data_IF_131518718028
#
_entry.id   IF_131518718028
#
_cell.length_a   1.000
_cell.length_b   1.000
_cell.length_c   1.000
_cell.angle_alpha   90.00
_cell.angle_beta   90.00
_cell.angle_gamma   90.00
#
_symmetry.space_group_name_H-M   'P 1'
#
loop_
_entity.id
_entity.type
_entity.pdbx_description
1 polymer ?
#
# COMPACT_ATOMS: atom_id res chain seq x y z
N UNK A 1 -18.51 20.97 12.61
CA UNK A 1 -17.15 20.66 11.35
C UNK A 1 -17.12 21.63 10.73
N UNK A 2 -15.70 22.23 10.80
CA UNK A 2 -15.30 23.50 11.17
C UNK A 2 -14.72 23.70 9.14
N UNK A 3 -14.48 22.44 8.24
CA UNK A 3 -13.83 22.60 7.22
C UNK A 3 -14.07 21.27 6.83
N UNK A 4 -14.26 20.81 5.42
CA UNK A 4 -14.45 19.65 4.52
C UNK A 4 -12.94 18.85 5.01
N UNK A 5 -13.19 17.43 5.41
CA UNK A 5 -12.44 16.66 5.72
C UNK A 5 -11.03 16.35 4.49
N UNK A 6 -9.61 16.30 5.17
CA UNK A 6 -8.53 15.63 4.49
C UNK A 6 -8.11 14.48 3.99
N UNK A 7 -8.65 13.98 2.57
CA UNK A 7 -9.30 12.79 2.13
C UNK A 7 -7.50 12.09 2.12
N UNK A 8 -7.05 10.55 2.74
CA UNK A 8 -5.88 10.11 2.40
C UNK A 8 -5.08 10.14 1.55
N UNK A 9 -5.91 10.37 0.03
CA UNK A 9 -4.92 11.19 -1.07
C UNK A 9 -4.63 12.40 -1.76
N UNK A 10 -5.08 13.68 -0.19
CA UNK A 10 -4.45 14.57 -0.18
C UNK A 10 -3.18 14.82 0.04
N UNK A 11 -2.41 15.15 -1.21
CA UNK A 11 -0.86 15.16 -0.99
C UNK A 11 -0.33 17.08 -0.54
N UNK A 12 -1.34 17.96 -0.32
CA UNK A 12 -1.50 19.59 -0.55
C UNK A 12 0.34 19.84 0.45
N UNK A 13 -0.10 19.13 1.69
CA UNK A 13 1.04 18.86 2.89
C UNK A 13 2.53 17.90 2.21
N UNK A 14 2.69 17.87 1.23
CA UNK A 14 3.85 17.39 1.28
C UNK A 14 4.92 18.13 1.19
N UNK A 15 4.85 19.42 0.85
CA UNK A 15 6.33 20.20 1.27
C UNK A 15 6.64 20.54 2.84
N UNK A 16 5.55 20.44 3.69
CA UNK A 16 5.40 20.35 5.08
C UNK A 16 6.18 19.03 5.42
N UNK A 17 5.23 17.67 4.96
CA UNK A 17 6.14 16.63 5.21
C UNK A 17 7.24 16.11 5.22
N UNK A 18 7.85 16.36 3.66
CA UNK A 18 9.45 16.45 3.33
C UNK A 18 10.30 17.65 4.49
N UNK A 19 9.70 18.95 4.71
CA UNK A 19 10.36 19.77 5.95
C UNK A 19 10.47 19.00 7.30
N UNK A 20 9.27 18.12 7.49
CA UNK A 20 8.98 17.57 9.16
C UNK A 20 10.06 16.51 9.11
N UNK A 21 10.32 15.62 8.14
CA UNK A 21 11.12 14.75 8.32
C UNK A 21 12.41 14.65 7.48
N UNK A 22 12.95 15.51 6.38
CA UNK A 22 14.12 16.10 5.99
C UNK A 22 15.05 16.33 6.89
N UNK A 23 16.53 16.43 6.37
CA UNK A 23 17.87 16.98 7.26
C UNK A 23 18.73 15.93 7.25
N UNK A 24 20.22 16.76 6.99
CA UNK A 24 21.13 15.55 7.28
C UNK A 24 21.89 15.37 8.73
N UNK A 25 22.40 13.82 8.69
CA UNK A 25 22.28 13.33 7.80
C UNK A 25 21.04 12.00 7.34
N UNK A 26 20.84 11.89 6.10
CA UNK A 26 19.82 11.10 5.68
C UNK A 26 19.81 9.62 5.37
N UNK A 27 18.79 8.85 5.90
CA UNK A 27 18.08 7.63 5.62
C UNK A 27 17.33 7.25 4.98
N UNK A 28 16.82 6.93 3.91
CA UNK A 28 15.79 6.46 3.07
C UNK A 28 14.74 7.77 2.60
N UNK A 29 14.98 9.14 2.60
CA UNK A 29 14.79 10.40 2.64
C UNK A 29 14.19 11.34 4.12
N UNK A 30 15.02 10.52 4.77
CA UNK A 30 14.41 10.50 6.48
C UNK A 30 15.87 11.60 6.94
N UNK A 31 15.81 12.32 7.74
CA UNK A 31 16.43 12.47 8.51
C UNK A 31 16.97 11.34 9.70
N UNK A 32 18.62 10.67 9.86
CA UNK A 32 18.59 9.63 10.61
C UNK A 32 17.92 9.37 11.79
N UNK A 33 17.92 10.82 12.85
CA UNK A 33 17.60 10.53 14.55
C UNK A 33 15.71 11.24 14.03
N UNK A 34 15.27 11.35 13.18
CA UNK A 34 14.04 11.13 13.00
C UNK A 34 13.19 10.03 12.77
N UNK A 35 13.87 9.46 11.19
CA UNK A 35 13.50 7.75 11.30
C UNK A 35 13.47 6.94 12.83
N UNK A 36 14.99 7.37 13.20
CA UNK A 36 14.97 6.43 14.54
C UNK A 36 13.94 6.64 15.98
N UNK A 37 13.83 8.04 15.72
CA UNK A 37 12.71 8.14 17.11
C UNK A 37 11.16 7.93 16.42
N UNK A 38 10.90 7.85 15.08
CA UNK A 38 9.32 7.54 14.70
C UNK A 38 9.27 6.40 14.73
N UNK A 39 10.08 5.15 14.40
CA UNK A 39 10.35 3.87 14.17
C UNK A 39 10.12 3.00 15.67
N UNK A 40 11.21 3.70 16.77
CA UNK A 40 11.33 3.19 17.70
C UNK A 40 10.10 3.47 18.77
N UNK A 41 9.22 4.85 18.78
CA UNK A 41 7.76 4.71 19.61
C UNK A 41 6.56 4.43 18.77
N UNK A 42 6.55 5.34 17.18
CA UNK A 42 5.16 4.99 16.27
C UNK A 42 5.43 3.57 15.71
N UNK A 43 6.44 2.57 15.79
CA UNK A 43 6.55 1.63 14.70
C UNK A 43 6.14 2.01 13.18
N UNK A 44 6.99 3.27 12.97
CA UNK A 44 6.58 3.57 11.48
C UNK A 44 7.06 5.07 11.32
N UNK A 45 6.78 5.58 10.28
CA UNK A 45 7.16 7.15 9.66
C UNK A 45 5.84 7.51 9.32
N UNK A 46 5.75 9.27 9.41
CA UNK A 46 4.95 9.74 8.37
C UNK A 46 6.01 9.71 6.85
N UNK A 47 4.77 9.56 5.77
CA UNK A 47 4.85 9.38 4.48
C UNK A 47 5.60 10.60 3.76
N UNK A 48 6.85 10.87 3.34
CA UNK A 48 7.04 11.90 1.85
C UNK A 48 6.37 12.94 1.46
N UNK A 49 5.09 12.25 0.96
CA UNK A 49 4.64 12.90 -0.16
C UNK A 49 2.87 13.49 0.58
N UNK A 50 3.28 13.49 1.88
CA UNK A 50 2.39 14.87 2.86
C UNK A 50 0.88 13.55 2.89
N UNK A 51 0.56 12.69 2.52
CA UNK A 51 -1.05 12.17 2.57
C UNK A 51 -0.56 11.75 3.91
N UNK A 52 0.10 11.25 5.01
CA UNK A 52 -0.38 10.96 6.20
C UNK A 52 -0.81 12.17 7.28
N UNK A 53 -1.46 11.59 8.40
CA UNK A 53 -2.45 13.40 9.34
C UNK A 53 -1.30 14.16 9.57
N UNK A 54 -0.19 13.83 10.52
CA UNK A 54 0.91 14.56 10.81
C UNK A 54 1.21 16.14 10.15
N UNK A 55 1.32 15.47 8.55
CA UNK A 55 1.50 16.67 7.70
C UNK A 55 0.14 17.70 7.37
N UNK A 56 -1.06 16.94 7.57
CA UNK A 56 -2.19 17.78 7.28
C UNK A 56 -2.52 18.50 8.68
N UNK A 57 -2.20 17.91 9.62
CA UNK A 57 -2.67 19.08 10.83
C UNK A 57 -1.59 20.53 10.71
N UNK A 58 -0.06 19.88 10.50
CA UNK A 58 0.70 21.06 10.62
C UNK A 58 0.27 22.07 8.77
N UNK A 59 -0.25 21.74 8.40
CA UNK A 59 -0.89 22.28 6.82
C UNK A 59 -2.11 23.12 7.54
N UNK A 60 -3.25 22.61 8.12
CA UNK A 60 -4.19 23.65 8.43
C UNK A 60 -3.78 24.76 10.00
N UNK A 61 -2.74 23.91 10.71
CA UNK A 61 -2.48 25.43 11.62
C UNK A 61 -1.41 26.41 10.83
N UNK A 62 -0.95 25.69 9.89
CA UNK A 62 0.00 26.94 9.21
C UNK A 62 -0.88 27.80 8.20
N UNK A 63 -1.78 27.38 7.28
CA UNK A 63 -2.56 27.96 6.71
C UNK A 63 -4.18 27.81 6.51
N UNK A 64 -4.29 27.73 7.82
CA UNK A 64 -6.12 28.04 8.30
C UNK A 64 -5.63 28.36 9.82
N UNK A 65 -5.17 29.39 10.10
CA UNK A 65 -4.89 29.14 11.95
C UNK A 65 -5.92 29.79 12.66
N UNK A 66 -6.65 30.26 11.71
CA UNK A 66 -8.72 30.60 12.69
C UNK A 66 -9.55 29.61 12.64
N UNK A 67 -9.12 28.15 11.73
CA UNK A 67 -9.73 26.95 11.89
C UNK A 67 -9.17 26.17 12.46
N UNK A 68 -7.46 26.18 12.84
CA UNK A 68 -7.18 25.49 13.93
C UNK A 68 -7.38 26.11 15.52
N UNK A 69 -7.29 27.45 15.49
CA UNK A 69 -7.21 28.36 16.69
C UNK A 69 -8.82 26.94 17.14
N UNK A 70 -9.92 27.79 16.60
CA UNK A 70 -11.73 26.89 16.69
C UNK A 70 -11.28 25.92 16.94
N UNK A 71 -10.67 24.77 16.82
CA UNK A 71 -10.61 23.35 16.17
C UNK A 71 -10.97 22.86 17.96
N UNK A 72 -11.56 22.10 18.70
CA UNK A 72 -11.55 21.05 19.70
C UNK A 72 -10.57 19.63 19.78
N UNK A 73 -11.36 19.25 18.42
CA UNK A 73 -10.39 17.80 17.86
C UNK A 73 -10.11 17.58 17.08
N UNK A 74 -9.08 17.09 16.67
CA UNK A 74 -8.86 16.35 14.87
C UNK A 74 -9.09 15.16 15.25
N UNK A 75 -10.21 14.69 14.36
CA UNK A 75 -10.57 13.33 14.29
C UNK A 75 -10.29 13.10 13.05
N UNK A 76 -10.35 11.75 12.69
CA UNK A 76 -10.49 10.57 11.82
C UNK A 76 -11.83 10.73 11.12
N UNK A 77 -12.37 10.48 9.65
CA UNK A 77 -13.71 9.91 9.27
C UNK A 77 -14.65 9.28 10.22
N UNK A 78 -14.08 7.87 10.51
CA UNK A 78 -14.61 6.94 11.49
C UNK A 78 -15.20 7.58 12.52
N UNK A 79 -14.55 8.39 13.54
CA UNK A 79 -14.23 8.99 14.78
C UNK A 79 -15.33 10.10 14.93
N UNK A 80 -15.46 11.11 13.58
CA UNK A 80 -16.44 12.30 13.19
C UNK A 80 -17.77 11.37 13.56
N UNK A 81 -17.96 10.20 12.71
CA UNK A 81 -18.98 9.60 12.52
C UNK A 81 -19.70 8.89 13.71
N UNK A 82 -18.51 8.57 14.33
CA UNK A 82 -18.97 8.09 16.20
C UNK A 82 -19.28 9.50 16.94
N UNK A 83 -18.98 10.39 16.46
CA UNK A 83 -19.09 11.87 17.66
C UNK A 83 -20.51 12.32 16.94
N UNK A 84 -20.68 12.17 15.85
CA UNK A 84 -21.87 12.63 15.27
C UNK A 84 -22.90 11.69 15.62
N UNK A 85 -22.88 10.40 15.73
CA UNK A 85 -23.82 9.07 16.32
C UNK A 85 -23.74 9.69 17.88
N UNK A 86 -23.18 10.05 18.46
CA UNK A 86 -23.26 9.45 19.89
C UNK A 86 -22.45 10.72 21.12
N UNK A 87 -21.96 12.03 20.38
CA UNK A 87 -21.23 12.96 20.95
C UNK A 87 -19.91 12.54 21.78
N UNK A 88 -19.55 11.08 21.66
CA UNK A 88 -18.45 10.72 21.75
C UNK A 88 -16.83 11.17 20.98
N UNK A 89 -15.81 12.08 21.51
CA UNK A 89 -14.52 12.48 21.20
C UNK A 89 -13.86 10.84 21.17
N UNK A 90 -14.22 10.09 20.97
CA UNK A 90 -13.06 8.78 20.94
C UNK A 90 -12.51 7.91 19.87
N UNK A 91 -11.04 7.91 19.90
CA UNK A 91 -10.37 7.53 18.27
C UNK A 91 -9.76 6.30 18.85
N UNK A 92 -9.50 5.33 18.01
CA UNK A 92 -9.00 3.57 18.27
C UNK A 92 -7.49 3.68 17.50
N UNK A 93 -6.76 2.62 18.50
CA UNK A 93 -5.64 1.90 18.21
C UNK A 93 -4.98 2.84 16.89
N UNK A 94 -5.56 1.92 15.78
CA UNK A 94 -5.11 1.49 14.53
C UNK A 94 -5.45 3.10 13.54
N UNK A 95 -6.69 3.99 14.12
CA UNK A 95 -6.72 5.23 13.39
C UNK A 95 -5.63 6.03 14.12
N UNK A 96 -5.40 6.08 15.43
CA UNK A 96 -4.31 6.69 15.94
C UNK A 96 -3.21 6.61 15.99
N UNK A 97 -2.49 5.60 15.73
CA UNK A 97 -1.34 4.62 15.29
C UNK A 97 -1.04 5.60 13.70
N UNK A 98 -1.91 5.56 12.79
CA UNK A 98 -1.49 6.24 11.19
C UNK A 98 -1.45 7.43 11.86
N UNK A 99 -1.50 8.60 12.55
CA UNK A 99 -1.05 9.63 13.04
C UNK A 99 0.62 10.01 13.39
N UNK A 100 0.86 8.71 13.36
CA UNK A 100 2.21 8.67 14.37
C UNK A 100 2.91 8.81 15.48
N UNK A 101 1.55 9.55 16.00
CA UNK A 101 1.88 10.57 17.32
C UNK A 101 1.33 9.48 18.79
N UNK A 102 0.91 8.30 18.23
CA UNK A 102 0.67 7.33 19.41
C UNK A 102 2.42 6.11 19.43
N UNK A 103 2.06 5.96 20.73
CA UNK A 103 3.23 5.29 21.26
C UNK A 103 2.89 3.88 21.52
N UNK A 104 3.26 2.75 20.50
CA UNK A 104 3.18 1.46 20.43
C UNK A 104 4.05 0.72 21.19
N UNK A 105 4.90 1.11 22.23
CA UNK A 105 5.67 0.31 22.56
C UNK A 105 4.95 -0.50 23.84
N UNK A 106 4.91 -1.56 24.27
CA UNK A 106 4.49 -2.81 25.17
C UNK A 106 4.30 -1.72 26.30
N UNK A 107 3.34 -1.39 27.18
CA UNK A 107 2.21 -0.79 28.07
C UNK A 107 2.83 0.64 28.27
N UNK A 108 2.34 1.51 27.18
CA UNK A 108 2.48 2.73 26.66
C UNK A 108 1.55 3.16 25.55
N UNK A 109 0.18 1.78 25.49
CA UNK A 109 -0.46 2.25 23.94
C UNK A 109 -1.12 3.55 24.16
N UNK A 110 -0.62 4.66 24.08
CA UNK A 110 -1.83 6.13 24.33
C UNK A 110 -0.78 7.20 23.28
N UNK A 111 -1.10 8.56 23.46
CA UNK A 111 -0.61 9.48 22.74
C UNK A 111 0.81 10.13 23.33
N UNK A 112 2.34 9.77 22.73
CA UNK A 112 3.40 10.37 23.05
C UNK A 112 3.12 12.08 23.31
N UNK A 113 3.29 11.94 24.38
CA UNK A 113 3.89 13.89 24.10
C UNK A 113 5.13 14.20 23.59
N UNK A 114 6.03 13.25 23.69
CA UNK A 114 7.29 13.76 23.08
C UNK A 114 7.23 13.95 21.17
N UNK A 115 6.60 12.83 20.94
CA UNK A 115 6.03 13.03 19.08
C UNK A 115 4.80 14.53 19.59
N UNK A 116 4.00 14.16 19.92
CA UNK A 116 2.74 15.27 19.94
C UNK A 116 3.98 17.14 19.68
N UNK A 117 4.85 16.77 20.85
CA UNK A 117 5.25 17.88 21.23
C UNK A 117 6.06 18.49 19.90
N UNK A 118 7.01 17.19 19.54
CA UNK A 118 7.79 17.89 18.61
C UNK A 118 6.87 18.19 17.29
N UNK A 119 6.03 18.00 16.94
CA UNK A 119 5.00 18.17 16.17
C UNK A 119 4.47 19.83 16.33
N UNK A 120 4.44 20.25 17.87
CA UNK A 120 3.59 21.08 18.43
C UNK A 120 2.20 20.92 18.36
N UNK A 121 2.22 19.91 18.23
CA UNK A 121 0.58 19.11 18.46
C UNK A 121 -0.25 19.56 19.62
N UNK A 122 -1.19 20.27 20.52
CA UNK A 122 -1.27 19.62 21.61
C UNK A 122 -2.41 18.51 21.71
N UNK A 123 -2.07 17.61 22.92
CA UNK A 123 -2.27 16.82 23.37
C UNK A 123 -4.11 17.21 23.67
N UNK A 124 -4.95 17.71 23.93
CA UNK A 124 -6.22 18.22 24.16
C UNK A 124 -6.93 18.23 22.90
N UNK A 125 -6.33 18.70 21.80
CA UNK A 125 -6.57 18.75 20.31
C UNK A 125 -6.56 17.03 19.79
N UNK A 126 -6.17 15.74 20.69
CA UNK A 126 -6.06 14.61 20.39
C UNK A 126 -7.32 13.43 20.91
N UNK A 127 -8.19 13.10 20.61
CA UNK A 127 -9.44 12.48 21.01
C UNK A 127 -8.80 11.20 21.89
N UNK A 128 -9.35 10.68 22.97
CA UNK A 128 -9.26 9.81 23.53
C UNK A 128 -9.09 8.35 22.90
N UNK A 129 -8.09 7.52 23.63
CA UNK A 129 -7.62 6.47 22.32
C UNK A 129 -8.26 5.01 23.34
N UNK A 130 -9.26 4.16 22.34
CA UNK A 130 -10.45 3.78 23.04
C UNK A 130 -9.83 1.95 22.48
N UNK A 131 -10.12 0.52 22.62
CA UNK A 131 -9.90 -0.35 22.07
C UNK A 131 -11.40 -0.22 21.03
N UNK A 132 -11.29 -0.82 20.15
CA UNK A 132 -12.37 -0.86 19.38
C UNK A 132 -13.51 -1.74 19.42
N UNK A 133 -13.80 -2.75 20.68
CA UNK A 133 -14.82 -3.30 20.92
C UNK A 133 -15.69 -2.59 22.21
N UNK A 134 -14.98 -1.12 22.65
CA UNK A 134 -15.50 -1.02 23.59
C UNK A 134 -16.39 0.30 23.35
N UNK A 135 -17.72 0.29 24.38
CA UNK A 135 -18.84 1.41 23.73
C UNK A 135 -17.96 2.69 23.98
N UNK A 136 -18.03 3.31 22.03
CA UNK A 136 -17.94 4.62 22.51
C UNK A 136 -18.89 5.52 22.51
N UNK A 137 -20.13 5.14 22.91
CA UNK A 137 -21.13 5.73 23.42
C UNK A 137 -22.50 5.35 22.97
N UNK A 138 -23.60 6.02 23.21
CA UNK A 138 -25.07 5.55 22.66
C UNK A 138 -25.52 6.06 21.67
N UNK A 139 -26.05 5.87 20.79
CA UNK A 139 -26.66 6.78 19.60
C UNK A 139 -27.67 7.63 20.39
N UNK A 140 -28.02 8.67 19.94
CA UNK A 140 -27.99 10.27 20.38
C UNK A 140 -29.59 10.49 19.38
N UNK A 141 -30.74 10.72 20.06
CA UNK A 141 -31.72 10.53 19.66
C UNK A 141 -32.13 11.51 18.15
N UNK A 142 -31.32 12.28 17.46
CA UNK A 142 -31.38 12.81 16.19
C UNK A 142 -30.39 11.93 15.41
N UNK A 143 -29.57 11.17 15.94
CA UNK A 143 -28.94 10.20 14.74
C UNK A 143 -29.44 8.81 14.67
N UNK A 144 -30.18 8.40 15.78
CA UNK A 144 -31.24 7.68 15.72
C UNK A 144 -32.61 7.71 14.70
N UNK A 145 -33.62 8.87 14.78
CA UNK A 145 -34.14 9.52 13.84
C UNK A 145 -33.68 9.44 12.11
N UNK A 146 -32.55 9.97 12.31
CA UNK A 146 -31.65 9.81 10.79
C UNK A 146 -31.89 8.34 10.57
N UNK A 147 -31.37 7.27 11.29
CA UNK A 147 -30.84 5.95 10.36
C UNK A 147 -32.38 5.11 11.09
N UNK A 148 -33.20 5.52 11.29
CA UNK A 148 -34.58 4.59 11.86
C UNK A 148 -34.15 3.78 12.74
N UNK A 149 -33.36 3.50 13.79
CA UNK A 149 -33.28 3.04 14.85
C UNK A 149 -33.81 3.86 16.26
N UNK A 150 -33.73 2.69 17.20
CA UNK A 150 -33.83 3.32 18.58
C UNK A 150 -33.03 3.99 19.09
N UNK A 151 -32.90 5.07 19.63
CA UNK A 151 -32.24 5.91 20.40
C UNK A 151 -31.62 4.89 21.67
N UNK A 152 -30.59 5.07 22.37
CA UNK A 152 -29.48 4.13 23.39
C UNK A 152 -29.20 2.89 23.32
N UNK A 153 -29.21 2.76 22.01
CA UNK A 153 -28.35 1.49 21.71
C UNK A 153 -26.55 1.89 21.62
N UNK A 154 -26.49 1.28 21.65
CA UNK A 154 -24.87 0.87 21.91
C UNK A 154 -24.17 1.29 20.45
N UNK A 155 -22.68 1.74 20.43
CA UNK A 155 -22.16 2.24 19.34
C UNK A 155 -20.56 1.99 19.66
N UNK A 156 -20.17 0.80 19.19
CA UNK A 156 -19.02 0.15 19.34
C UNK A 156 -17.70 1.75 18.61
N UNK A 157 -16.74 1.19 19.10
CA UNK A 157 -15.27 2.41 18.79
C UNK A 157 -15.13 1.97 17.03
N UNK A 158 -15.48 0.33 16.81
CA UNK A 158 -14.67 -0.26 15.50
C UNK A 158 -13.50 0.02 14.89
N UNK A 159 -13.47 -0.06 13.95
CA UNK A 159 -12.21 0.19 12.86
C UNK A 159 -12.02 0.36 11.91
N UNK A 160 -10.95 0.86 11.64
CA UNK A 160 -10.70 1.14 10.08
C UNK A 160 -10.70 0.04 9.45
N UNK A 161 -10.63 0.13 7.99
CA UNK A 161 -10.63 -0.84 7.02
C UNK A 161 -9.88 -2.06 6.84
N UNK A 162 -9.05 -1.54 7.31
CA UNK A 162 -7.18 -2.42 7.57
C UNK A 162 -7.83 -3.51 8.39
N UNK A 163 -8.20 -2.56 9.84
CA UNK A 163 -8.80 -3.74 11.05
C UNK A 163 -9.56 -4.68 11.01
N UNK A 164 -11.13 -4.22 10.44
CA UNK A 164 -12.36 -4.91 10.29
C UNK A 164 -12.15 -5.93 9.10
N UNK A 165 -11.46 -5.74 8.02
CA UNK A 165 -11.16 -6.71 6.86
C UNK A 165 -10.06 -7.95 7.45
N UNK A 166 -9.23 -7.60 8.27
CA UNK A 166 -8.58 -8.95 8.53
C UNK A 166 -9.65 -9.62 9.67
N UNK A 167 -10.34 -8.89 10.45
CA UNK A 167 -11.39 -9.73 11.48
C UNK A 167 -12.04 -10.63 10.62
N UNK A 168 -12.77 -9.67 9.57
CA UNK A 168 -13.15 -10.05 8.79
C UNK A 168 -12.83 -11.47 7.30
N UNK A 169 -11.67 -11.00 7.60
CA UNK A 169 -11.40 -12.27 7.03
C UNK A 169 -11.37 -13.89 7.38
N UNK A 170 -11.28 -13.60 9.31
CA UNK A 170 -11.24 -14.76 10.13
C UNK A 170 -10.08 -15.23 10.13
N UNK A 171 -8.80 -14.65 9.36
CA UNK A 171 -7.50 -14.42 10.02
C UNK A 171 -6.99 -14.00 11.53
N UNK A 172 -7.76 -14.09 12.54
CA UNK A 172 -7.50 -13.52 13.79
C UNK A 172 -6.50 -14.06 14.70
N UNK A 173 -5.51 -15.40 14.24
CA UNK A 173 -5.12 -15.68 15.08
C UNK A 173 -3.79 -15.37 15.20
N UNK A 174 -2.55 -15.43 16.17
CA UNK A 174 -1.43 -14.46 15.61
C UNK A 174 -0.37 -15.65 15.29
N UNK A 175 0.26 -14.82 14.12
CA UNK A 175 0.62 -15.32 12.57
C UNK A 175 0.18 -15.96 11.93
N UNK A 176 -0.88 -15.61 11.77
CA UNK A 176 -2.00 -16.13 10.69
C UNK A 176 -2.06 -14.81 9.79
N UNK A 177 -1.93 -15.05 7.91
CA UNK A 177 -1.55 -14.14 7.29
C UNK A 177 -3.57 -14.47 6.72
N UNK A 178 -3.82 -13.18 5.71
CA UNK A 178 -5.03 -13.42 4.63
C UNK A 178 -4.50 -12.17 3.91
N UNK A 179 -5.00 -12.37 2.80
CA UNK A 179 -4.88 -11.58 1.32
C UNK A 179 -5.52 -10.96 1.14
N UNK A 180 -5.71 -9.60 1.28
CA UNK A 180 -6.92 -8.52 0.38
C UNK A 180 -6.41 -8.46 -0.91
N UNK A 181 -7.16 -8.25 -2.01
CA UNK A 181 -7.27 -8.13 -3.29
C UNK A 181 -8.21 -7.17 -3.66
N UNK A 182 -8.36 -6.12 -3.37
CA UNK A 182 -9.58 -5.39 -4.53
C UNK A 182 -8.39 -4.47 -5.37
N UNK A 183 -9.21 -2.93 -5.43
CA UNK A 183 -8.52 -1.74 -6.05
C UNK A 183 -6.76 -2.01 -5.58
N UNK A 184 -6.51 -2.00 -4.47
CA UNK A 184 -5.19 -2.00 -4.49
C UNK A 184 -4.75 -4.11 -3.73
N UNK A 185 -3.66 -4.37 -3.20
CA UNK A 185 -3.81 -5.76 -2.68
C UNK A 185 -2.81 -5.37 -1.31
N UNK A 186 -3.03 -6.53 -0.36
CA UNK A 186 -2.19 -6.48 0.86
C UNK A 186 -2.47 -8.08 1.65
N UNK A 187 -0.96 -7.98 2.12
CA UNK A 187 -0.83 -8.85 3.11
C UNK A 187 -1.33 -8.44 4.58
N UNK A 188 -1.38 -9.23 5.43
CA UNK A 188 -1.96 -8.47 6.53
C UNK A 188 -1.95 -10.14 7.40
N UNK A 189 -1.98 -9.37 9.10
CA UNK A 189 -1.86 -10.51 9.91
C UNK A 189 -1.66 -10.12 11.23
N UNK A 190 -2.43 -10.77 12.34
CA UNK A 190 -1.95 -10.26 14.02
C UNK A 190 -1.19 -10.69 14.23
N UNK A 191 0.22 -10.10 15.54
CA UNK A 191 1.41 -10.55 15.87
C UNK A 191 1.08 -10.45 17.45
N UNK A 192 2.16 -11.23 18.07
CA UNK A 192 1.91 -11.02 20.02
C UNK A 192 2.89 -9.42 20.00
N UNK A 193 3.61 -9.15 18.75
CA UNK A 193 4.62 -7.88 19.34
C UNK A 193 4.78 -7.44 17.46
N UNK A 194 5.45 -6.13 17.92
CA UNK A 194 5.67 -5.45 16.82
C UNK A 194 6.37 -5.95 15.71
N UNK A 195 6.39 -5.86 14.46
CA UNK A 195 6.80 -5.87 13.20
C UNK A 195 7.71 -4.40 12.61
N UNK A 196 8.66 -4.50 11.98
CA UNK A 196 9.23 -3.57 11.27
C UNK A 196 10.14 -3.97 10.46
N UNK A 197 10.17 -3.91 8.97
CA UNK A 197 11.26 -4.43 7.80
C UNK A 197 11.13 -3.16 7.05
N UNK A 198 12.39 -2.31 6.69
CA UNK A 198 12.23 -1.19 6.23
C UNK A 198 13.11 -1.59 4.92
N UNK A 199 13.36 -3.28 5.31
CA UNK A 199 14.32 -2.58 3.88
C UNK A 199 12.60 -3.40 2.51
N UNK A 200 12.05 -4.39 2.88
CA UNK A 200 10.95 -4.76 2.26
C UNK A 200 9.53 -3.80 2.41
N UNK A 201 9.71 -2.70 3.85
CA UNK A 201 8.64 -1.69 3.62
C UNK A 201 7.38 -2.31 4.11
N UNK A 202 7.54 -2.93 5.02
CA UNK A 202 6.37 -3.22 5.80
C UNK A 202 6.67 -3.23 7.03
N UNK A 203 5.07 -3.01 7.75
CA UNK A 203 5.16 -2.74 9.31
C UNK A 203 4.34 -3.13 10.29
N UNK A 204 4.07 -3.57 11.60
CA UNK A 204 2.47 -3.25 11.69
C UNK A 204 2.13 -2.26 12.21
N UNK A 205 0.98 -1.94 12.57
CA UNK A 205 -0.02 -1.14 13.26
C UNK A 205 -0.40 -1.72 14.57
N UNK A 206 -0.50 -0.53 15.45
CA UNK A 206 -1.64 -0.98 16.57
C UNK A 206 -3.22 -1.05 16.23
N UNK A 207 -3.67 -2.46 16.53
CA UNK A 207 -5.22 -2.44 15.64
C UNK A 207 -5.96 -2.24 16.77
N UNK A 208 -7.33 -2.14 16.39
CA UNK A 208 -8.42 -2.09 17.45
C UNK A 208 -9.01 -3.26 17.86
N UNK A 209 -8.04 -4.25 17.87
CA UNK A 209 -8.55 -5.61 19.09
C UNK A 209 -7.10 -5.68 19.84
N UNK A 210 -7.68 -5.29 21.09
CA UNK A 210 -6.76 -5.29 22.24
C UNK A 210 -5.48 -4.50 21.59
N UNK A 211 -5.29 -3.53 20.84
CA UNK A 211 -4.23 -2.85 20.65
C UNK A 211 -3.19 -3.68 19.87
N UNK A 212 -3.21 -5.10 19.58
CA UNK A 212 -2.71 -6.21 19.25
C UNK A 212 -1.61 -5.57 17.59
N UNK A 213 -0.61 -6.02 17.30
CA UNK A 213 0.33 -5.57 16.39
C UNK A 213 -0.20 -6.14 14.82
N UNK A 214 -0.73 -5.40 14.24
CA UNK A 214 -1.42 -5.87 12.79
C UNK A 214 -0.25 -5.91 11.67
N UNK A 215 0.14 -6.56 10.92
CA UNK A 215 1.29 -6.30 10.05
C UNK A 215 0.50 -6.26 8.56
N UNK A 216 1.22 -4.45 7.96
CA UNK A 216 0.60 -4.60 7.10
C UNK A 216 1.51 -4.32 5.73
N UNK A 217 1.47 -4.87 5.25
CA UNK A 217 2.07 -5.11 3.89
C UNK A 217 1.27 -4.81 2.39
N UNK A 218 1.77 -3.81 1.98
CA UNK A 218 0.26 -3.19 0.76
C UNK A 218 1.18 -3.26 -0.39
N UNK A 219 0.74 -3.70 -1.43
CA UNK A 219 0.68 -3.57 -2.82
C UNK A 219 -0.48 -2.65 -3.49
N UNK A 220 0.39 -1.25 -4.95
CA UNK A 220 -0.51 -0.46 -5.25
C UNK A 220 -1.68 -1.12 -6.34
N UNK A 221 -1.02 -1.80 -6.82
CA UNK A 221 -1.79 -1.89 -7.91
C UNK A 221 -2.54 -4.13 -7.92
N UNK A 222 -3.71 -4.13 -7.96
CA UNK A 222 -4.39 -5.26 -8.20
C UNK A 222 -5.71 -5.06 -9.05
N UNK A 223 -6.55 -5.01 -8.58
CA UNK A 223 -7.90 -4.67 -9.59
C UNK A 223 -7.98 -3.34 -10.07
N UNK A 224 -6.77 -2.45 -9.79
CA UNK A 224 -6.60 -1.49 -10.24
C UNK A 224 -6.01 -1.67 -11.91
N UNK A 225 -4.99 -2.90 -11.69
CA UNK A 225 -4.04 -3.15 -13.08
C UNK A 225 -5.34 -3.63 -14.13
N UNK A 226 -6.32 -4.59 -13.32
CA UNK A 226 -7.35 -5.86 -14.25
C UNK A 226 -8.15 -4.25 -14.97
N UNK A 227 -8.36 -3.65 -14.08
CA UNK A 227 -9.65 -2.40 -15.02
C UNK A 227 -9.04 -1.63 -15.93
N UNK A 228 -7.48 -1.32 -15.68
CA UNK A 228 -6.64 -0.38 -17.18
C UNK A 228 -6.38 -0.93 -18.19
N UNK A 229 -6.02 -2.81 -17.76
CA UNK A 229 -6.01 -3.45 -19.12
C UNK A 229 -7.11 -3.60 -19.95
N UNK A 230 -8.34 -3.70 -19.05
CA UNK A 230 -9.54 -3.98 -20.16
C UNK A 230 -9.95 -2.71 -20.59
N UNK A 231 -9.55 -1.70 -20.19
CA UNK A 231 -9.82 -0.16 -20.94
C UNK A 231 -8.53 -0.04 -21.93
N UNK A 232 -7.05 -0.59 -21.76
CA UNK A 232 -6.17 -1.03 -22.79
C UNK A 232 -6.84 -1.28 -23.97
N UNK A 233 -7.66 -2.45 -23.97
CA UNK A 233 -7.79 -4.13 -25.03
C UNK A 233 -9.03 -3.11 -25.75
N UNK A 234 -9.88 -2.20 -25.43
CA UNK A 234 -10.90 -1.73 -25.74
C UNK A 234 -11.99 -1.83 -25.08
N UNK A 235 -12.08 -2.25 -24.25
CA UNK A 235 -13.25 -2.43 -23.68
C UNK A 235 -13.42 -1.62 -22.42
N UNK A 236 -14.31 -0.92 -22.98
CA UNK A 236 -15.34 -0.02 -22.25
C UNK A 236 -15.83 -0.48 -20.96
N UNK A 237 -15.26 -0.98 -20.47
CA UNK A 237 -16.11 -1.39 -18.85
C UNK A 237 -16.27 0.04 -18.26
N UNK A 238 -18.01 0.18 -18.00
CA UNK A 238 -18.45 1.37 -17.69
C UNK A 238 -18.21 0.61 -16.46
N UNK A 239 -17.98 1.59 -15.42
CA UNK A 239 -16.92 2.08 -14.47
C UNK A 239 -18.13 0.83 -13.03
N UNK A 240 -18.91 0.27 -13.88
CA UNK A 240 -19.78 -0.78 -12.89
C UNK A 240 -18.74 -2.12 -12.79
N UNK A 241 -18.78 -2.66 -11.51
CA UNK A 241 -17.72 -4.00 -11.34
C UNK A 241 -18.80 -5.02 -12.60
N UNK A 242 -20.02 -5.29 -12.63
CA UNK A 242 -20.86 -5.83 -13.75
C UNK A 242 -20.02 -6.45 -15.45
N UNK A 243 -19.68 -5.21 -15.68
CA UNK A 243 -18.95 -5.66 -16.83
C UNK A 243 -17.48 -6.04 -16.62
N UNK A 244 -16.68 -5.66 -15.70
CA UNK A 244 -15.57 -6.43 -15.16
C UNK A 244 -15.73 -7.94 -14.77
N UNK A 245 -16.44 -8.31 -14.45
CA UNK A 245 -17.17 -9.53 -13.77
C UNK A 245 -17.18 -10.49 -15.22
N UNK A 246 -18.15 -9.94 -15.93
CA UNK A 246 -18.28 -10.16 -17.72
C UNK A 246 -17.39 -10.91 -18.27
N UNK A 247 -16.30 -9.32 -18.15
CA UNK A 247 -14.64 -9.83 -18.87
C UNK A 247 -14.18 -10.57 -17.89
N UNK A 248 -13.89 -11.29 -16.78
CA UNK A 248 -13.51 -12.18 -15.87
C UNK A 248 -13.78 -13.49 -16.32
N UNK A 249 -15.33 -13.46 -16.33
CA UNK A 249 -15.98 -14.75 -17.45
C UNK A 249 -15.70 -15.50 -18.91
N UNK A 250 -15.15 -14.18 -19.58
CA UNK A 250 -14.90 -14.33 -20.88
C UNK A 250 -13.41 -14.49 -21.25
N UNK A 251 -12.46 -14.27 -20.32
CA UNK A 251 -11.04 -14.30 -20.79
C UNK A 251 -10.14 -15.60 -20.83
N UNK A 252 -10.90 -16.60 -20.28
CA UNK A 252 -10.25 -17.93 -20.58
C UNK A 252 -9.73 -18.60 -19.64
N UNK A 253 -9.07 -19.85 -19.83
CA UNK A 253 -8.15 -20.20 -18.77
C UNK A 253 -6.84 -19.83 -18.96
N UNK A 254 -6.01 -19.62 -17.84
CA UNK A 254 -4.36 -19.32 -18.14
C UNK A 254 -3.17 -20.10 -19.16
N UNK A 255 -2.87 -19.29 -20.35
CA UNK A 255 -2.24 -19.62 -21.30
C UNK A 255 -0.49 -20.19 -21.26
N UNK A 256 0.63 -21.25 -21.71
CA UNK A 256 1.51 -21.43 -21.41
C UNK A 256 2.59 -20.38 -21.73
N UNK A 257 1.68 -20.05 -22.94
CA UNK A 257 2.61 -18.81 -24.34
C UNK A 257 2.36 -17.40 -23.42
N UNK A 258 1.15 -16.95 -22.61
CA UNK A 258 0.76 -15.80 -22.16
C UNK A 258 1.79 -14.60 -21.80
N UNK A 259 1.58 -13.48 -21.93
CA UNK A 259 3.19 -12.25 -21.88
C UNK A 259 2.81 -12.61 -20.29
N UNK A 260 4.22 -12.08 -19.59
CA UNK A 260 4.37 -11.83 -18.66
C UNK A 260 4.05 -10.19 -18.15
N UNK A 261 3.38 -9.69 -17.64
CA UNK A 261 2.56 -8.02 -17.00
C UNK A 261 3.48 -8.55 -15.60
N UNK A 262 3.82 -6.88 -15.44
CA UNK A 262 4.63 -6.46 -14.16
C UNK A 262 3.36 -5.34 -13.80
N UNK A 263 2.89 -5.23 -12.39
CA UNK A 263 1.64 -4.39 -12.21
C UNK A 263 2.04 -3.04 -11.39
N UNK A 264 3.27 -2.64 -11.77
CA UNK A 264 3.57 -1.10 -10.90
C UNK A 264 3.26 -0.15 -11.87
N UNK A 265 1.95 -0.20 -12.13
CA UNK A 265 1.45 0.77 -12.98
C UNK A 265 1.39 2.54 -11.99
N UNK A 266 1.30 2.44 -10.84
CA UNK A 266 1.69 3.95 -10.26
C UNK A 266 2.86 3.74 -9.30
N UNK A 267 3.78 2.87 -9.58
CA UNK A 267 4.74 2.85 -8.59
C UNK A 267 4.61 1.31 -7.74
N UNK A 268 5.34 0.96 -7.11
CA UNK A 268 5.00 -0.30 -5.75
C UNK A 268 5.78 0.05 -4.56
N UNK A 269 5.02 -0.30 -3.39
CA UNK A 269 5.53 -0.50 -2.37
C UNK A 269 5.72 -1.54 -1.63
N UNK A 270 5.43 -3.11 -1.42
CA UNK A 270 5.86 -3.99 -0.86
C UNK A 270 6.43 -4.85 -2.00
N UNK A 271 7.46 -5.32 -2.19
CA UNK A 271 8.72 -5.48 -1.34
C UNK A 271 9.37 -4.38 -1.70
N UNK A 272 9.68 -3.36 -2.52
CA UNK A 272 10.59 -2.58 -3.21
C UNK A 272 9.93 -0.58 -3.00
N UNK A 273 9.54 0.05 -2.05
CA UNK A 273 8.77 1.13 -2.20
C UNK A 273 9.47 2.11 -2.65
N UNK A 274 9.02 2.24 -4.12
CA UNK A 274 9.50 3.20 -5.28
C UNK A 274 8.56 3.75 -6.35
N UNK A 275 8.30 4.67 -6.12
CA UNK A 275 6.98 5.51 -6.76
C UNK A 275 7.69 5.26 -8.67
N UNK A 276 9.05 5.57 -8.39
CA UNK A 276 9.01 5.49 -10.26
C UNK A 276 9.31 4.04 -10.90
N UNK A 277 9.04 3.08 -10.20
CA UNK A 277 8.25 2.10 -11.00
C UNK A 277 7.39 2.13 -11.43
N UNK A 278 7.31 1.43 -12.93
CA UNK A 278 6.25 1.92 -14.22
C UNK A 278 5.76 0.33 -14.68
N UNK A 279 4.30 -0.02 -15.12
CA UNK A 279 4.21 -1.74 -15.66
C UNK A 279 4.89 -1.74 -16.62
N UNK A 280 5.07 -3.21 -16.96
CA UNK A 280 5.75 -3.48 -17.86
C UNK A 280 4.87 -4.90 -18.82
N UNK A 281 4.43 -4.89 -19.73
CA UNK A 281 3.84 -6.05 -20.68
C UNK A 281 5.31 -6.33 -21.51
N UNK A 282 6.00 -7.80 -21.39
CA UNK A 282 6.90 -8.60 -21.74
C UNK A 282 6.58 -9.99 -22.54
N UNK A 283 7.03 -9.97 -23.36
CA UNK A 283 7.01 -11.53 -24.36
C UNK A 283 5.84 -11.57 -25.82
N UNK A 284 5.36 -10.11 -26.36
CA UNK A 284 4.20 -10.17 -26.83
C UNK A 284 4.47 -10.48 -28.22
N UNK A 285 3.35 -11.23 -28.78
CA UNK A 285 3.68 -11.50 -30.19
C UNK A 285 2.45 -11.28 -31.30
N UNK A 286 2.22 -11.76 -32.51
CA UNK A 286 1.63 -11.85 -33.29
C UNK A 286 0.18 -12.96 -32.84
N UNK A 287 0.40 -13.76 -31.96
CA UNK A 287 -0.57 -14.76 -31.84
C UNK A 287 -1.53 -14.41 -30.65
N UNK A 288 -1.00 -13.52 -30.23
CA UNK A 288 -1.55 -13.01 -28.07
C UNK A 288 -3.11 -11.88 -28.64
N UNK A 289 -3.77 -12.28 -28.44
CA UNK A 289 -4.83 -11.68 -28.63
C UNK A 289 -5.56 -10.51 -27.18
N UNK A 290 -6.62 -9.91 -27.29
CA UNK A 290 -6.38 -8.99 -25.68
C UNK A 290 -7.15 -9.83 -25.16
N UNK A 291 -7.61 -11.31 -24.97
CA UNK A 291 -7.54 -12.06 -23.87
C UNK A 291 -6.37 -12.73 -23.11
N UNK A 292 -4.96 -13.17 -24.27
CA UNK A 292 -3.81 -13.24 -23.36
C UNK A 292 -3.50 -11.93 -22.62
N UNK A 293 -3.62 -10.67 -22.75
CA UNK A 293 -3.06 -9.42 -22.19
C UNK A 293 -4.14 -9.49 -20.68
N UNK A 294 -5.23 -9.39 -20.96
CA UNK A 294 -5.60 -9.67 -19.61
C UNK A 294 -5.49 -11.25 -18.49
N UNK A 295 -5.19 -12.26 -19.23
CA UNK A 295 -4.87 -13.37 -18.62
C UNK A 295 -3.74 -13.01 -17.77
N UNK A 296 -2.44 -12.08 -18.76
CA UNK A 296 -1.20 -12.19 -18.12
C UNK A 296 -0.94 -10.90 -17.16
N UNK A 297 -2.58 -9.84 -17.20
CA UNK A 297 -2.63 -8.94 -15.98
C UNK A 297 -3.01 -9.54 -14.73
N UNK A 298 -3.67 -10.22 -14.69
CA UNK A 298 -3.95 -11.19 -13.75
C UNK A 298 -2.87 -12.04 -13.33
N UNK A 299 -2.40 -13.01 -13.90
CA UNK A 299 -0.62 -13.80 -13.74
C UNK A 299 0.05 -13.08 -12.89
N UNK A 300 0.02 -11.69 -13.39
CA UNK A 300 1.04 -10.73 -13.23
C UNK A 300 0.75 -9.75 -11.54
N UNK A 301 -0.24 -9.67 -11.25
CA UNK A 301 -0.61 -9.27 -9.69
C UNK A 301 -0.73 -10.83 -8.93
N UNK A 302 -1.03 -11.78 -9.70
CA UNK A 302 -0.69 -12.99 -8.88
C UNK A 302 0.91 -12.69 -8.41
N UNK A 303 1.82 -12.87 -8.94
CA UNK A 303 3.07 -13.44 -9.30
C UNK A 303 4.01 -12.14 -8.12
N UNK A 304 3.20 -10.92 -8.10
CA UNK A 304 3.55 -9.37 -7.33
C UNK A 304 3.47 -9.77 -6.32
N UNK A 305 2.20 -10.03 -6.04
CA UNK A 305 1.50 -10.81 -4.45
C UNK A 305 2.60 -11.91 -4.00
N UNK A 306 2.76 -12.76 -4.68
CA UNK A 306 3.79 -13.55 -4.23
C UNK A 306 5.16 -13.63 -4.01
N UNK A 307 5.59 -12.45 -4.59
CA UNK A 307 6.74 -11.45 -4.23
C UNK A 307 7.04 -10.61 -3.18
N UNK A 308 6.02 -10.28 -2.89
CA UNK A 308 5.79 -9.48 -1.39
C UNK A 308 5.54 -10.83 -0.69
N UNK A 309 4.55 -11.88 -0.78
CA UNK A 309 4.59 -13.04 0.53
C UNK A 309 6.20 -13.73 0.68
N UNK A 310 6.60 -13.78 -0.45
CA UNK A 310 8.13 -14.27 -0.53
C UNK A 310 9.09 -13.50 0.82
N UNK A 311 8.81 -12.41 1.11
CA UNK A 311 9.53 -11.57 2.05
C UNK A 311 8.82 -11.45 3.46
N UNK A 312 7.56 -11.29 3.55
CA UNK A 312 6.33 -11.46 4.81
C UNK A 312 6.67 -13.05 5.19
N UNK A 313 6.75 -13.68 4.19
CA UNK A 313 6.45 -15.49 4.78
C UNK A 313 7.77 -15.80 5.84
N UNK A 314 8.44 -14.82 5.61
CA UNK A 314 9.77 -15.40 6.69
C UNK A 314 10.05 -14.72 7.46
N UNK A 315 9.00 -13.56 7.79
CA UNK A 315 8.45 -12.90 9.38
C UNK A 315 8.46 -13.96 10.36
N UNK A 316 9.14 -14.05 11.38
CA UNK A 316 9.30 -14.55 12.68
C UNK A 316 7.88 -14.67 13.85
N UNK A 317 7.36 -15.43 13.61
CA UNK A 317 5.82 -16.06 14.07
C UNK A 317 4.65 -16.18 12.83
N UNK A 318 4.68 -16.42 11.86
CA UNK A 318 4.22 -16.07 10.60
C UNK A 318 3.83 -17.93 10.82
N UNK A 319 2.47 -18.35 10.83
CA UNK A 319 1.95 -19.38 10.77
C UNK A 319 1.46 -20.18 9.35
N UNK A 320 2.21 -21.05 8.98
CA UNK A 320 2.53 -21.79 7.59
C UNK A 320 1.81 -22.70 7.42
N UNK A 321 0.95 -23.03 8.45
CA UNK A 321 -0.19 -24.49 9.47
C UNK A 321 -1.29 -24.26 9.20
N UNK A 322 -1.35 -22.56 8.77
CA UNK A 322 -2.93 -22.11 8.95
C UNK A 322 -3.48 -22.06 7.40
N UNK A 323 -4.50 -21.95 6.70
CA UNK A 323 -5.26 -21.69 5.85
C UNK A 323 -4.83 -19.64 5.59
N UNK A 324 -4.84 -19.55 4.47
CA UNK A 324 -4.24 -17.90 3.68
C UNK A 324 -5.61 -17.61 3.05
N UNK A 325 -6.43 -16.78 4.37
CA UNK A 325 -7.51 -16.97 3.42
C UNK A 325 -7.55 -15.25 2.01
N UNK A 326 -8.58 -15.30 1.11
CA UNK A 326 -8.48 -14.13 0.17
C UNK A 326 -10.03 -13.57 0.49
N UNK A 327 -9.52 -12.33 0.35
CA UNK A 327 -10.99 -11.09 0.19
C UNK A 327 -10.94 -10.15 -0.37
N UNK A 328 -11.59 -9.27 -0.41
CA UNK A 328 -12.05 -8.65 -1.35
C UNK A 328 -12.58 -8.75 -2.73
N UNK A 329 -12.87 -7.84 -3.84
CA UNK A 329 -13.54 -8.17 -5.05
C UNK A 329 -12.81 -9.48 -5.97
N UNK A 330 -11.64 -9.85 -5.88
CA UNK A 330 -10.73 -10.68 -6.23
C UNK A 330 -11.15 -11.93 -5.85
N UNK A 331 -11.76 -12.34 -4.30
CA UNK A 331 -12.60 -13.73 -3.43
C UNK A 331 -14.03 -13.81 -4.42
N UNK A 332 -14.80 -12.90 -5.09
CA UNK A 332 -15.78 -12.99 -5.43
C UNK A 332 -16.34 -13.72 -5.83
N UNK A 333 -15.49 -13.80 -7.18
CA UNK A 333 -15.11 -14.07 -8.91
C UNK A 333 -15.73 -15.53 -8.82
N UNK A 334 -16.63 -16.58 -8.53
CA UNK A 334 -16.35 -18.09 -8.36
C UNK A 334 -15.92 -18.79 -9.76
N UNK A 335 -15.72 -18.09 -10.95
CA UNK A 335 -15.09 -18.56 -12.38
C UNK A 335 -13.26 -18.15 -12.16
N UNK A 336 -13.03 -18.33 -10.60
CA UNK A 336 -11.71 -18.15 -10.07
C UNK A 336 -11.33 -19.71 -9.96
N UNK A 337 -11.23 -20.94 -10.79
CA UNK A 337 -10.65 -22.08 -10.83
C UNK A 337 -9.49 -21.90 -11.17
N UNK A 338 -8.88 -19.83 -11.54
CA UNK A 338 -7.74 -19.88 -11.21
C UNK A 338 -7.57 -19.00 -10.24
N UNK A 339 -8.46 -18.30 -8.77
CA UNK A 339 -7.34 -18.61 -7.57
C UNK A 339 -7.06 -19.65 -7.10
N UNK A 340 -7.54 -20.77 -7.80
CA UNK A 340 -7.08 -22.19 -7.48
C UNK A 340 -5.39 -21.93 -7.66
N UNK A 341 -5.58 -21.73 -9.08
CA UNK A 341 -4.08 -21.29 -9.79
C UNK A 341 -3.09 -20.55 -9.31
N UNK A 342 -3.53 -19.62 -8.68
CA UNK A 342 -2.44 -18.54 -7.59
C UNK A 342 -2.10 -19.05 -6.76
N UNK A 343 -1.60 -20.62 -6.47
CA UNK A 343 -0.88 -21.18 -5.82
C UNK A 343 0.40 -20.36 -5.73
N UNK A 344 0.25 -19.50 -3.99
CA UNK A 344 1.37 -18.72 -3.58
C UNK A 344 2.63 -19.93 -3.09
N UNK A 345 1.97 -21.26 -3.02
CA UNK A 345 2.86 -22.43 -2.87
C UNK A 345 4.59 -22.51 -3.67
N UNK A 346 5.62 -22.53 -3.36
CA UNK A 346 6.98 -22.61 -4.15
C UNK A 346 6.97 -23.79 -5.52
N UNK A 347 6.11 -24.65 -5.61
CA UNK A 347 6.11 -25.87 -6.51
C UNK A 347 4.90 -25.44 -7.70
N UNK A 348 4.12 -24.11 -8.51
CA UNK A 348 3.35 -24.07 -8.81
C UNK A 348 4.15 -23.99 -10.14
N UNK A 349 2.92 -23.98 -11.74
CA UNK A 349 3.69 -24.16 -12.38
C UNK A 349 4.13 -22.55 -13.50
N UNK A 350 3.18 -21.41 -12.64
CA UNK A 350 3.51 -19.70 -12.63
C UNK A 350 5.04 -19.80 -11.80
N UNK A 351 5.48 -20.52 -10.68
CA UNK A 351 6.62 -20.26 -9.44
C UNK A 351 7.50 -20.86 -10.61
N UNK A 352 7.64 -21.65 -11.28
CA UNK A 352 8.52 -22.86 -12.38
C UNK A 352 8.69 -21.79 -13.35
N UNK A 353 8.26 -21.13 -13.93
CA UNK A 353 7.98 -19.92 -15.23
C UNK A 353 8.95 -18.61 -14.50
N UNK A 354 8.86 -18.10 -13.72
CA UNK A 354 9.06 -17.21 -12.93
C UNK A 354 10.78 -17.26 -12.80
N UNK A 355 10.99 -18.73 -12.05
CA UNK A 355 12.32 -19.17 -11.81
C UNK A 355 12.98 -18.94 -13.27
N UNK A 356 12.33 -19.60 -14.66
CA UNK A 356 13.05 -19.78 -15.26
C UNK A 356 13.37 -18.34 -16.26
N UNK A 357 12.69 -17.20 -15.97
CA UNK A 357 12.61 -16.27 -16.27
C UNK A 357 13.70 -15.00 -15.76
N UNK A 358 13.71 -15.97 -14.78
CA UNK A 358 15.37 -15.11 -13.97
C UNK A 358 16.27 -16.03 -13.42
N UNK A 359 16.58 -17.43 -14.00
CA UNK A 359 17.64 -17.92 -14.11
C UNK A 359 18.13 -17.74 -15.46
N UNK A 360 17.89 -17.12 -16.17
CA UNK A 360 18.55 -16.94 -17.87
C UNK A 360 19.02 -15.44 -18.29
N UNK A 361 19.54 -14.44 -17.68
CA UNK A 361 19.42 -13.23 -18.74
C UNK A 361 20.09 -13.30 -20.39
N UNK A 362 18.82 -12.56 -20.91
CA UNK A 362 19.49 -12.59 -22.33
C UNK A 362 21.05 -12.07 -22.16
N UNK A 363 21.64 -13.12 -22.96
CA UNK A 363 23.12 -12.55 -23.32
C UNK A 363 23.32 -10.85 -23.77
N UNK A 364 24.04 -10.17 -22.60
CA UNK A 364 24.13 -9.11 -23.00
C UNK A 364 24.58 -8.67 -24.33
N UNK A 365 24.31 -7.94 -25.49
CA UNK A 365 25.49 -7.79 -26.41
C UNK A 365 26.27 -7.10 -25.76
N UNK A 366 27.51 -7.54 -25.87
CA UNK A 366 28.56 -7.10 -25.71
C UNK A 366 29.03 -6.40 -26.52
N UNK A 367 29.04 -4.69 -26.44
CA UNK A 367 29.77 -3.81 -27.46
C UNK A 367 31.36 -3.98 -27.31
N UNK A 368 32.03 -4.74 -28.23
CA UNK A 368 33.09 -4.91 -28.66
C UNK A 368 33.35 -3.41 -28.99
N UNK A 369 34.12 -2.35 -28.04
CA UNK A 369 34.92 -1.37 -28.00
C UNK A 369 36.06 -1.65 -29.62
N UNK A 370 35.83 -0.92 -30.40
CA UNK A 370 36.82 -0.83 -31.26
C UNK A 370 37.90 0.07 -30.88
N UNK A 371 38.67 -0.56 -30.36
CA UNK A 371 40.39 -0.17 -30.50
C UNK A 371 41.17 -0.87 -30.95
N UNK A 372 41.53 -0.59 -31.01
CA UNK A 372 43.43 -0.60 -32.24
C UNK A 372 43.05 -0.91 -33.80
N UNK A 373 43.65 0.38 -34.06
CA UNK A 373 44.68 0.91 -35.83
C UNK A 373 45.13 2.03 -35.29
N UNK A 374 46.53 1.41 -35.33
CA UNK A 374 47.92 2.19 -34.62
C UNK A 374 48.09 3.59 -35.32
N UNK A 375 48.13 4.71 -35.04
CA UNK A 375 48.78 5.49 -36.02
C UNK A 375 50.22 5.64 -36.07
N UNK A 376 50.61 5.32 -37.00
CA UNK A 376 51.62 5.15 -37.73
C UNK A 376 51.98 6.46 -38.60
N UNK A 377 52.76 7.70 -38.20
CA UNK A 377 53.17 8.32 -38.70
C UNK A 377 53.84 8.09 -40.05
N UNK A 378 54.17 8.29 -41.38
CA UNK A 378 55.07 8.59 -42.30
C UNK A 378 54.90 9.94 -43.01
N UNK A 379 55.99 10.30 -43.59
CA UNK A 379 55.55 11.66 -44.22
C UNK A 379 55.57 11.55 -45.50
N UNK A 380 55.20 12.75 -45.40
CA UNK A 380 55.21 13.79 -46.90
C UNK A 380 55.66 13.11 -48.40
N UNK A 381 55.27 13.25 -49.39
CA UNK A 381 55.80 13.92 -50.32
C UNK A 381 54.56 14.58 -51.44
N UNK A 382 54.43 15.37 -51.74
CA UNK A 382 53.26 16.63 -52.64
C UNK A 382 54.00 16.00 -53.89
N UNK A 383 53.21 15.87 -55.26
CA UNK A 383 52.97 16.19 -56.39
C UNK A 383 51.56 16.22 -57.20
N UNK A 384 51.92 17.28 -58.17
CA UNK A 384 50.86 17.88 -58.39
C UNK A 384 49.64 17.40 -59.50
N UNK A 385 48.98 18.13 -60.45
CA UNK A 385 47.78 17.67 -61.27
C UNK A 385 47.69 17.87 -62.51
N UNK A 386 46.72 17.08 -63.23
CA UNK A 386 46.31 17.26 -64.29
C UNK A 386 46.08 16.48 -65.46
N UNK A 387 44.86 16.00 -66.18
CA UNK A 387 44.63 16.39 -67.12
C UNK A 387 43.21 15.26 -67.74
N UNK A 388 42.33 16.46 -68.17
CA UNK A 388 41.01 15.96 -68.47
C UNK A 388 40.85 14.56 -69.77
N UNK A 389 40.36 14.39 -69.92
CA UNK A 389 39.65 13.84 -70.88
C UNK A 389 38.39 13.17 -70.88
#
# INVERSE_FOLDING_TARGET
>A
MLRPALISLDKRAGTLSRKMNGGFPTVAGYRADKLFTWTRIANGAPSHNGMDPPAKMLWIKTHEPEVWAASHKLLDVKDWLIFRATGALTTTADSANLTWMMDTRPGREGWSPFLAGRLGIPLDKLPEIVDGASIAGRLAERAAEDLGLSAGLPVVAGAGDVGATAIGSGAVEDGQLHVYAGTSAWLSGFFPSRRLDVFHSYATIASSVGFRPLLIATQESAGTAFAWAARLVGESAGDSDSALDTLYDGIGEMQDDDPLFVPWLAGERVPVDDDRLRGVLYGLSVRHDRNAVLRATLEGVALNLRWAMSKVARQKGVRHDLPLPLVGGAAVNPASPNCSQMRLTAGSRCARRAMRACAEPPPLPVRRSAGSTAFRRRRRSVLRPGRDL
#
